data_IF_779167212423
#
_entry.id   IF_779167212423
#
_cell.length_a   1.000
_cell.length_b   1.000
_cell.length_c   1.000
_cell.angle_alpha   90.00
_cell.angle_beta   90.00
_cell.angle_gamma   90.00
#
_symmetry.space_group_name_H-M   'P 1'
#
loop_
_entity.id
_entity.type
_entity.pdbx_description
1 polymer ?
#
# COMPACT_ATOMS: atom_id res chain seq x y z
N UNK A 1 8.22 14.44 -30.53
CA UNK A 1 7.10 13.98 -29.92
C UNK A 1 7.37 14.27 -28.64
N UNK A 2 5.97 14.43 -28.12
CA UNK A 2 6.62 14.26 -26.03
C UNK A 2 6.42 13.03 -26.26
N UNK A 3 7.65 12.29 -25.55
CA UNK A 3 8.41 11.54 -24.93
C UNK A 3 7.78 11.13 -23.30
N UNK A 4 6.85 12.17 -22.83
CA UNK A 4 6.69 12.31 -21.15
C UNK A 4 5.20 11.67 -21.52
N UNK A 5 5.49 10.27 -20.12
CA UNK A 5 4.19 9.68 -19.58
C UNK A 5 2.83 10.57 -19.56
N UNK A 6 1.35 10.12 -19.75
CA UNK A 6 0.47 10.95 -19.33
C UNK A 6 0.44 11.92 -17.78
N UNK A 7 -0.25 12.65 -18.10
CA UNK A 7 -0.50 13.27 -16.73
C UNK A 7 -0.90 12.92 -15.55
N UNK A 8 -0.02 12.75 -14.58
CA UNK A 8 -0.54 11.96 -12.95
C UNK A 8 -0.06 10.44 -13.44
N UNK A 9 0.45 9.73 -14.81
CA UNK A 9 1.32 8.86 -14.60
C UNK A 9 2.65 8.91 -14.55
N UNK A 10 3.35 7.82 -14.20
CA UNK A 10 5.35 8.55 -14.27
C UNK A 10 6.34 6.91 -14.39
N UNK A 11 6.65 7.40 -15.09
CA UNK A 11 8.22 5.88 -14.87
C UNK A 11 8.93 5.98 -13.68
N UNK A 12 9.33 4.66 -13.69
CA UNK A 12 10.22 4.15 -12.22
C UNK A 12 11.60 3.89 -12.89
N UNK A 13 12.48 5.03 -12.78
CA UNK A 13 13.72 4.21 -12.87
C UNK A 13 14.32 3.26 -12.13
N UNK A 14 14.84 2.46 -12.48
CA UNK A 14 15.87 1.00 -11.85
C UNK A 14 15.88 1.03 -10.27
N UNK A 15 16.60 2.07 -9.17
CA UNK A 15 16.70 2.39 -7.81
C UNK A 15 15.29 2.68 -7.38
N UNK A 16 14.45 3.55 -8.22
CA UNK A 16 12.94 3.62 -7.38
C UNK A 16 12.06 2.44 -7.52
N UNK A 17 12.68 1.58 -8.93
CA UNK A 17 11.70 -0.03 -8.66
C UNK A 17 12.41 -0.91 -8.19
N UNK A 18 13.54 -0.88 -7.61
CA UNK A 18 14.03 -2.09 -6.64
C UNK A 18 13.52 -1.65 -5.33
N UNK A 19 13.42 0.00 -5.01
CA UNK A 19 12.88 0.33 -4.00
C UNK A 19 11.46 -0.05 -3.17
N UNK A 20 10.86 0.19 -4.65
CA UNK A 20 9.45 -0.14 -4.83
C UNK A 20 9.05 -1.84 -4.23
N UNK A 21 9.83 -2.63 -5.83
CA UNK A 21 9.87 -4.24 -5.06
C UNK A 21 10.33 -4.48 -3.81
N UNK A 22 10.64 -4.14 -2.71
CA UNK A 22 11.53 -4.37 -1.55
C UNK A 22 10.57 -3.92 -0.59
N UNK A 23 9.59 -2.71 -0.53
CA UNK A 23 8.58 -2.26 -0.19
C UNK A 23 7.63 -3.42 -0.27
N UNK A 24 7.21 -3.67 -1.34
CA UNK A 24 6.00 -4.85 -1.62
C UNK A 24 6.35 -5.62 -1.06
N UNK A 25 7.37 -6.40 -1.56
CA UNK A 25 8.28 -7.89 -0.88
C UNK A 25 7.96 -7.10 0.58
N UNK A 26 7.95 -7.00 1.56
CA UNK A 26 8.14 -6.79 2.94
C UNK A 26 6.18 -6.62 3.33
N UNK A 27 5.57 -5.75 2.60
CA UNK A 27 4.25 -5.86 2.93
C UNK A 27 4.05 -7.74 2.42
N UNK A 28 3.91 -7.99 1.20
CA UNK A 28 3.65 -9.34 1.03
C UNK A 28 3.96 -10.23 1.76
N UNK A 29 5.06 -10.51 2.28
CA UNK A 29 5.41 -11.20 3.76
C UNK A 29 4.67 -11.08 4.79
N UNK A 30 4.74 -10.18 5.19
CA UNK A 30 3.47 -10.28 6.45
C UNK A 30 1.60 -10.38 6.28
N UNK A 31 1.37 -10.19 5.23
CA UNK A 31 0.19 -10.59 4.53
C UNK A 31 0.19 -12.10 4.77
N UNK A 32 1.03 -12.82 4.23
CA UNK A 32 1.12 -14.29 4.14
C UNK A 32 1.48 -14.87 5.15
N UNK A 33 2.24 -14.33 6.58
CA UNK A 33 2.16 -14.37 7.77
C UNK A 33 0.58 -14.67 8.44
N UNK A 34 0.26 -13.53 8.40
CA UNK A 34 -1.37 -13.41 8.62
C UNK A 34 -2.60 -14.49 8.11
N UNK A 35 -1.74 -15.36 7.22
CA UNK A 35 -2.62 -16.18 6.36
C UNK A 35 -3.53 -15.70 5.14
N UNK A 36 -3.27 -14.64 4.66
CA UNK A 36 -4.10 -14.38 3.69
C UNK A 36 -3.45 -14.80 2.09
N UNK A 37 -4.10 -14.97 1.21
CA UNK A 37 -3.91 -15.88 -0.10
C UNK A 37 -4.09 -14.66 -1.45
N UNK A 38 -3.56 -14.73 -2.01
CA UNK A 38 -3.50 -13.77 -3.05
C UNK A 38 -4.76 -14.36 -4.26
N UNK A 39 -5.21 -12.96 -4.53
CA UNK A 39 -6.21 -13.35 -5.59
C UNK A 39 -5.82 -12.54 -6.85
N UNK A 40 -5.70 -13.11 -7.91
CA UNK A 40 -5.79 -11.76 -8.69
C UNK A 40 -6.97 -11.59 -10.04
N UNK A 41 -7.53 -10.22 -10.38
CA UNK A 41 -8.48 -10.17 -10.98
C UNK A 41 -8.17 -9.33 -12.07
N UNK A 42 -8.91 -9.14 -13.12
CA UNK A 42 -8.22 -8.06 -14.41
C UNK A 42 -8.29 -6.59 -13.85
N UNK A 43 -7.43 -6.21 -14.61
CA UNK A 43 -7.07 -4.88 -14.66
C UNK A 43 -7.97 -4.21 -15.36
N UNK A 44 -9.00 -4.82 -16.10
CA UNK A 44 -10.40 -4.24 -17.16
C UNK A 44 -11.13 -5.32 -16.63
N UNK A 45 -12.18 -4.35 -16.31
CA UNK A 45 -13.72 -4.64 -16.26
C UNK A 45 -14.92 -4.29 -16.54
N UNK A 46 -16.16 -4.67 -17.10
CA UNK A 46 -17.31 -4.01 -17.68
C UNK A 46 -17.53 -2.83 -17.01
N UNK A 47 -17.79 -1.74 -17.49
CA UNK A 47 -18.51 -0.55 -17.15
C UNK A 47 -19.83 -1.01 -15.99
N UNK A 48 -20.76 -1.63 -16.09
CA UNK A 48 -21.64 -2.04 -15.47
C UNK A 48 -21.41 -2.79 -14.41
N UNK A 49 -20.18 -4.07 -13.95
CA UNK A 49 -19.34 -4.03 -12.93
C UNK A 49 -18.52 -2.82 -12.28
N UNK A 50 -18.33 -2.32 -13.01
CA UNK A 50 -17.53 -1.05 -12.30
C UNK A 50 -18.41 0.33 -11.41
N UNK A 51 -19.38 0.41 -12.24
CA UNK A 51 -20.64 1.40 -11.91
C UNK A 51 -21.60 1.05 -10.67
N UNK A 52 -21.48 -0.25 -10.56
CA UNK A 52 -23.06 -0.94 -9.97
C UNK A 52 -22.98 -0.34 -8.83
N UNK A 53 -22.00 0.38 -7.95
CA UNK A 53 -22.49 1.13 -6.85
C UNK A 53 -21.45 2.40 -7.01
N UNK A 54 -21.14 2.87 -7.83
CA UNK A 54 -20.30 4.33 -7.77
C UNK A 54 -21.33 5.56 -8.13
N UNK A 55 -21.21 6.10 -6.81
CA UNK A 55 -22.11 7.72 -7.01
C UNK A 55 -21.38 8.30 -8.33
N UNK A 56 -22.10 9.29 -8.66
CA UNK A 56 -21.59 9.62 -9.90
C UNK A 56 -20.12 10.94 -10.18
N UNK A 57 -19.75 10.28 -8.37
CA UNK A 57 -18.13 11.25 -8.76
C UNK A 57 -17.65 10.04 -9.19
N UNK A 58 -17.40 9.12 -8.48
CA UNK A 58 -16.72 7.79 -9.01
C UNK A 58 -17.00 7.56 -10.12
N UNK A 59 -17.83 7.47 -10.94
CA UNK A 59 -18.34 7.15 -11.94
C UNK A 59 -17.54 8.40 -13.10
N UNK A 60 -17.09 9.50 -12.57
CA UNK A 60 -16.69 10.24 -13.70
C UNK A 60 -15.15 10.19 -13.32
N UNK A 61 -14.45 9.26 -12.29
CA UNK A 61 -13.14 9.32 -12.61
C UNK A 61 -12.43 7.49 -13.25
N UNK A 62 -13.47 6.92 -13.72
CA UNK A 62 -13.53 5.68 -14.33
C UNK A 62 -12.58 5.86 -15.76
N UNK A 63 -11.42 5.34 -16.18
CA UNK A 63 -10.89 5.47 -17.46
C UNK A 63 -11.73 4.40 -17.92
N UNK A 64 -12.58 4.76 -18.88
CA UNK A 64 -13.19 4.19 -20.12
C UNK A 64 -12.12 3.66 -21.15
N UNK A 65 -12.24 2.34 -21.89
CA UNK A 65 -11.81 1.99 -22.92
C UNK A 65 -12.59 2.47 -23.83
N UNK A 66 -12.08 3.15 -25.13
CA UNK A 66 -12.92 3.60 -26.73
C UNK A 66 -13.89 2.56 -27.13
N UNK A 67 -14.90 2.87 -27.33
CA UNK A 67 -15.34 1.76 -28.21
C UNK A 67 -16.21 0.45 -27.79
N UNK A 68 -16.08 1.00 -26.57
CA UNK A 68 -16.42 -0.31 -25.58
C UNK A 68 -16.71 -0.19 -24.34
N UNK A 69 -18.02 -1.03 -23.76
CA UNK A 69 -18.59 -1.16 -22.88
C UNK A 69 -17.69 -1.50 -21.32
N UNK A 70 -16.13 -1.26 -21.84
CA UNK A 70 -14.61 -1.68 -20.77
C UNK A 70 -14.56 -0.75 -19.96
N UNK A 71 -13.71 -0.60 -18.51
CA UNK A 71 -13.12 0.34 -18.43
C UNK A 71 -11.67 -0.24 -17.39
N UNK A 72 -10.65 0.74 -16.98
CA UNK A 72 -10.24 0.39 -16.00
C UNK A 72 -10.49 0.39 -14.46
N UNK A 73 -10.02 -0.46 -13.43
CA UNK A 73 -10.13 -1.01 -12.15
C UNK A 73 -9.66 0.25 -11.64
N UNK A 74 -10.81 1.07 -11.12
CA UNK A 74 -10.37 1.95 -9.94
C UNK A 74 -9.85 2.07 -8.65
N UNK A 75 -10.51 0.75 -7.82
CA UNK A 75 -10.22 0.02 -6.60
C UNK A 75 -10.10 -1.50 -6.77
N UNK A 76 -9.52 -2.07 -5.87
CA UNK A 76 -9.61 -3.54 -5.50
C UNK A 76 -10.87 -4.49 -5.15
N UNK A 77 -11.56 -3.65 -4.74
CA UNK A 77 -12.95 -4.19 -3.49
C UNK A 77 -14.00 -4.32 -4.68
N UNK A 78 -14.59 -3.86 -5.82
CA UNK A 78 -15.07 -3.92 -7.01
C UNK A 78 -15.22 -5.21 -7.67
N UNK A 79 -14.25 -5.25 -7.58
CA UNK A 79 -13.32 -6.53 -8.59
C UNK A 79 -13.40 -7.48 -7.49
N UNK A 80 -13.28 -7.36 -6.73
CA UNK A 80 -13.42 -8.77 -5.06
C UNK A 80 -14.72 -9.13 -5.33
N UNK A 81 -15.65 -8.38 -5.38
CA UNK A 81 -16.84 -8.53 -4.73
C UNK A 81 -17.47 -9.32 -6.11
N UNK A 82 -17.90 -9.02 -7.03
CA UNK A 82 -17.46 -9.68 -8.76
C UNK A 82 -17.01 -11.09 -8.50
N UNK A 83 -15.80 -10.97 -8.05
CA UNK A 83 -15.02 -12.69 -7.98
C UNK A 83 -15.53 -13.47 -7.11
N UNK A 84 -16.07 -12.99 -6.18
CA UNK A 84 -16.74 -13.94 -4.69
C UNK A 84 -18.26 -14.35 -5.29
N UNK A 85 -18.27 -13.33 -5.94
CA UNK A 85 -20.40 -13.54 -6.23
C UNK A 85 -19.82 -14.84 -7.52
N UNK A 86 -19.09 -14.84 -8.08
CA UNK A 86 -18.96 -15.77 -9.24
C UNK A 86 -17.95 -17.01 -9.03
N UNK A 87 -17.61 -16.93 -7.41
CA UNK A 87 -16.84 -18.24 -7.13
C UNK A 87 -17.76 -18.59 -5.39
N UNK A 88 -17.13 -19.91 -5.20
CA UNK A 88 -17.32 -20.58 -4.08
C UNK A 88 -16.27 -20.53 -3.15
N UNK A 89 -15.85 -19.82 -2.51
CA UNK A 89 -14.35 -19.56 -1.81
C UNK A 89 -15.29 -20.26 -0.03
N UNK A 90 -14.31 -21.15 0.77
CA UNK A 90 -14.33 -21.31 1.98
C UNK A 90 -14.28 -20.24 2.87
N UNK A 91 -15.15 -20.38 3.80
CA UNK A 91 -15.56 -18.79 4.87
C UNK A 91 -14.80 -19.27 6.33
N UNK A 92 -13.73 -17.88 6.83
CA UNK A 92 -13.81 -16.81 6.56
C UNK A 92 -12.89 -16.39 5.00
N UNK A 93 -12.86 -16.30 4.19
CA UNK A 93 -11.69 -16.10 2.97
C UNK A 93 -11.11 -14.91 2.95
N UNK A 94 -9.90 -15.10 2.92
CA UNK A 94 -8.70 -14.01 3.74
C UNK A 94 -8.04 -14.25 2.19
N UNK A 95 -8.15 -13.00 1.69
CA UNK A 95 -7.31 -12.45 0.30
C UNK A 95 -6.22 -10.78 0.86
N UNK A 96 -5.70 -11.31 -0.35
CA UNK A 96 -4.73 -10.19 -0.69
C UNK A 96 -4.41 -9.80 -1.30
N UNK A 97 -4.37 -8.73 -2.87
CA UNK A 97 -4.03 -8.09 -4.02
C UNK A 97 -3.32 -7.19 -4.07
N UNK A 98 -1.90 -7.19 -4.75
CA UNK A 98 -1.13 -6.13 -4.63
C UNK A 98 -0.75 -5.55 -6.22
N UNK A 99 -1.72 -4.06 -6.79
CA UNK A 99 -1.43 -4.32 -8.17
C UNK A 99 -1.82 -2.71 -8.49
N UNK A 100 -1.65 -2.41 -9.54
CA UNK A 100 -2.09 -1.01 -10.25
C UNK A 100 -3.70 -0.96 -9.79
N UNK A 101 -4.01 0.06 -9.82
CA UNK A 101 -5.45 1.33 -9.89
C UNK A 101 -5.56 2.36 -10.41
N UNK A 102 -6.09 2.95 -11.05
CA UNK A 102 -6.24 3.89 -12.17
C UNK A 102 -7.48 5.15 -11.52
N UNK A 103 -7.59 6.14 -11.52
CA UNK A 103 -8.18 7.50 -11.43
C UNK A 103 -8.61 8.77 -12.15
N UNK A 104 -8.98 8.82 -12.66
CA UNK A 104 -9.13 10.34 -13.29
C UNK A 104 -9.12 11.42 -12.58
N UNK A 105 -8.36 11.52 -11.28
CA UNK A 105 -8.40 12.55 -10.86
C UNK A 105 -7.80 13.74 -10.94
N UNK A 106 -7.30 15.29 -10.34
CA UNK A 106 -6.36 15.58 -10.50
C UNK A 106 -5.20 15.56 -9.73
N UNK A 107 -4.25 15.60 -10.51
CA UNK A 107 -2.88 14.85 -9.57
C UNK A 107 -2.02 15.86 -8.66
N UNK A 108 -2.07 15.48 -7.65
CA UNK A 108 -1.46 16.65 -6.53
C UNK A 108 -0.23 15.48 -6.10
N UNK A 109 0.66 16.00 -5.04
CA UNK A 109 1.54 15.74 -4.21
C UNK A 109 1.11 13.98 -3.24
N UNK A 110 1.21 12.95 -3.57
CA UNK A 110 1.17 11.86 -3.33
C UNK A 110 -0.70 11.29 -3.95
N UNK A 111 -0.95 12.12 -4.89
CA UNK A 111 -1.86 11.60 -5.48
C UNK A 111 -2.08 11.52 -6.65
N UNK A 112 -1.37 9.88 -7.24
CA UNK A 112 -1.13 9.94 -9.24
C UNK A 112 -2.91 9.82 -9.30
N UNK A 113 -2.87 9.34 -10.88
CA UNK A 113 -3.85 8.60 -11.88
C UNK A 113 -3.39 7.62 -11.81
N UNK A 114 -2.27 6.76 -11.90
CA UNK A 114 -2.33 5.20 -11.75
C UNK A 114 -1.22 4.97 -10.38
N UNK A 115 -1.43 4.33 -9.61
CA UNK A 115 -0.85 3.84 -8.34
C UNK A 115 -1.23 2.72 -7.88
N UNK A 116 -0.47 2.03 -7.11
CA UNK A 116 -0.40 0.37 -6.54
C UNK A 116 -0.88 0.35 -5.12
N UNK A 117 -2.49 -0.27 -5.20
CA UNK A 117 -2.88 -0.68 -4.26
C UNK A 117 -2.37 -2.04 -3.19
N UNK A 118 -1.86 -2.11 -2.01
CA UNK A 118 -1.53 -3.26 -1.27
C UNK A 118 -2.99 -3.80 -0.21
N UNK A 119 -4.16 -4.64 -0.96
CA UNK A 119 -5.05 -4.79 -0.13
C UNK A 119 -5.01 -6.32 0.54
N UNK A 120 -5.96 -6.11 1.49
CA UNK A 120 -6.07 -7.92 2.19
C UNK A 120 -7.56 -6.77 2.67
N UNK A 121 -8.50 -8.05 2.79
CA UNK A 121 -9.78 -8.32 2.58
C UNK A 121 -9.74 -9.94 3.46
N UNK A 122 -11.30 -9.37 4.28
CA UNK A 122 -12.07 -10.82 5.08
C UNK A 122 -13.32 -10.55 4.68
N UNK A 123 -13.77 -11.98 4.25
CA UNK A 123 -15.01 -11.79 3.64
C UNK A 123 -15.68 -13.27 4.64
N UNK A 124 -16.72 -13.06 4.54
CA UNK A 124 -17.89 -14.13 5.56
C UNK A 124 -16.88 -14.15 7.07
N UNK A 125 -17.27 -13.02 7.66
CA UNK A 125 -16.54 -12.46 9.04
C UNK A 125 -17.62 -11.69 9.49
N UNK A 126 -18.90 -11.62 10.41
CA UNK A 126 -19.75 -11.11 10.88
C UNK A 126 -19.19 -9.93 12.11
N UNK A 127 -18.01 -10.47 12.81
CA UNK A 127 -17.55 -10.20 14.38
C UNK A 127 -16.51 -8.92 14.20
N UNK A 128 -16.34 -8.05 14.87
CA UNK A 128 -15.12 -7.14 14.53
C UNK A 128 -13.90 -7.65 14.79
N UNK A 129 -13.36 -9.09 14.87
CA UNK A 129 -12.34 -10.00 14.92
C UNK A 129 -11.60 -10.06 13.66
N UNK A 130 -12.68 -9.33 12.35
CA UNK A 130 -11.89 -9.65 11.10
C UNK A 130 -11.08 -7.92 10.84
N UNK A 131 -11.96 -6.94 11.73
CA UNK A 131 -11.08 -5.24 11.62
C UNK A 131 -10.28 -5.44 12.48
N UNK A 132 -10.07 -6.03 13.75
CA UNK A 132 -8.72 -6.35 14.44
C UNK A 132 -8.03 -6.55 13.89
N UNK A 133 -8.06 -7.62 13.07
CA UNK A 133 -6.90 -8.27 12.23
C UNK A 133 -6.45 -7.70 11.44
N UNK A 134 -7.22 -6.86 10.68
CA UNK A 134 -6.70 -6.67 9.01
C UNK A 134 -6.27 -4.98 10.15
N UNK A 135 -6.18 -4.40 10.91
CA UNK A 135 -5.44 -3.41 11.66
C UNK A 135 -4.35 -3.37 11.73
N UNK A 136 -4.09 -4.52 12.55
CA UNK A 136 -3.28 -5.35 13.12
C UNK A 136 -1.86 -6.05 11.90
N UNK A 137 -2.71 -6.62 11.45
CA UNK A 137 -1.66 -6.79 9.91
C UNK A 137 -1.59 -5.31 9.33
N UNK A 138 -2.09 -4.56 9.16
CA UNK A 138 -1.74 -3.15 8.37
C UNK A 138 -0.72 -2.50 8.79
N UNK A 139 -0.37 -2.39 10.52
CA UNK A 139 -0.08 -1.57 11.24
C UNK A 139 1.42 -2.65 11.55
N UNK A 140 1.62 -3.79 11.31
CA UNK A 140 3.06 -4.74 11.03
C UNK A 140 3.67 -4.02 9.87
N UNK A 141 2.50 -4.39 8.93
CA UNK A 141 3.44 -3.80 7.70
C UNK A 141 3.92 -2.46 7.67
N UNK A 142 3.74 -1.52 8.76
CA UNK A 142 4.01 -0.19 8.60
C UNK A 142 5.03 0.19 9.51
N UNK A 143 4.62 -0.48 10.51
CA UNK A 143 6.42 -1.06 11.81
C UNK A 143 7.46 -1.62 10.68
N UNK A 144 7.43 -2.74 10.35
CA UNK A 144 8.37 -3.42 9.71
C UNK A 144 9.01 -2.25 8.29
N UNK A 145 8.13 -1.25 7.83
CA UNK A 145 8.77 -0.45 6.94
C UNK A 145 9.51 0.97 7.77
N UNK A 146 9.87 0.47 9.24
CA UNK A 146 10.44 1.55 9.95
C UNK A 146 9.51 2.52 10.51
N UNK A 147 8.38 2.90 10.34
CA UNK A 147 8.15 3.78 11.05
C UNK A 147 6.98 3.05 12.33
N UNK A 148 7.49 3.22 13.40
CA UNK A 148 6.97 2.61 14.42
C UNK A 148 5.74 3.09 15.18
N UNK A 149 5.60 4.44 15.12
CA UNK A 149 4.35 4.89 16.17
C UNK A 149 3.31 5.29 14.62
N UNK A 150 3.07 4.57 14.30
CA UNK A 150 1.39 4.81 13.24
C UNK A 150 0.53 4.94 13.87
N UNK A 151 -0.28 6.42 13.82
CA UNK A 151 -1.68 7.19 14.55
C UNK A 151 -2.45 6.22 13.52
N UNK A 152 -3.09 5.51 14.46
CA UNK A 152 -4.72 4.21 13.73
C UNK A 152 -5.97 4.88 14.41
N UNK A 153 -6.70 5.80 13.08
CA UNK A 153 -7.80 5.96 13.95
C UNK A 153 -9.30 4.93 13.83
N UNK A 154 -10.03 5.16 14.37
CA UNK A 154 -11.07 4.43 13.93
C UNK A 154 -12.50 4.91 14.64
N UNK A 155 -13.69 5.00 13.61
CA UNK A 155 -14.84 4.61 13.65
C UNK A 155 -15.89 4.02 13.35
N UNK A 156 -17.51 4.43 13.43
CA UNK A 156 -18.15 3.22 13.03
C UNK A 156 -19.38 4.12 12.29
N UNK A 157 -19.20 3.54 11.30
CA UNK A 157 -20.87 4.45 10.20
C UNK A 157 -22.14 4.24 11.07
N UNK A 158 -22.36 2.77 11.68
CA UNK A 158 -23.38 2.86 12.19
C UNK A 158 -23.57 4.14 13.41
N UNK A 159 -22.99 4.38 13.93
CA UNK A 159 -23.17 5.94 15.06
C UNK A 159 -23.37 7.33 14.06
N UNK A 160 -22.77 7.44 13.42
CA UNK A 160 -23.34 8.65 12.56
C UNK A 160 -24.69 8.64 11.78
N UNK A 161 -24.73 7.24 11.42
CA UNK A 161 -26.49 6.92 10.61
C UNK A 161 -26.96 7.19 11.87
N UNK A 162 -26.90 6.57 13.25
CA UNK A 162 -27.74 7.03 14.53
C UNK A 162 -27.79 8.45 14.43
N UNK A 163 -27.49 9.13 14.49
CA UNK A 163 -26.83 10.86 14.72
C UNK A 163 -27.35 11.17 13.76
N UNK A 164 -27.69 11.17 12.54
CA UNK A 164 -28.32 11.83 11.75
C UNK A 164 -29.91 10.91 11.71
N UNK A 165 -30.48 9.89 12.00
CA UNK A 165 -31.66 9.78 12.48
C UNK A 165 -32.30 10.74 13.76
N UNK A 166 -31.26 10.50 15.19
CA UNK A 166 -31.73 11.35 16.11
C UNK A 166 -31.64 12.77 15.69
N UNK A 167 -31.22 13.37 14.73
CA UNK A 167 -31.48 14.61 14.45
C UNK A 167 -31.96 15.10 13.17
N UNK A 168 -32.88 14.05 13.09
CA UNK A 168 -33.67 14.32 11.85
C UNK A 168 -33.72 14.35 10.45
N UNK A 169 -32.19 14.09 10.22
CA UNK A 169 -31.63 15.09 9.25
C UNK A 169 -32.03 13.93 7.74
N UNK A 170 -33.07 14.58 7.05
CA UNK A 170 -33.48 13.94 5.80
C UNK A 170 -32.36 12.81 4.91
N UNK A 171 -32.55 11.66 4.72
CA UNK A 171 -31.91 10.70 3.76
C UNK A 171 -31.60 11.28 2.48
N UNK A 172 -32.15 12.02 2.03
CA UNK A 172 -31.32 12.73 0.88
C UNK A 172 -30.49 13.10 1.19
N UNK A 173 -30.33 14.08 2.21
CA UNK A 173 -29.12 14.61 2.87
C UNK A 173 -28.01 14.19 3.28
N UNK A 174 -28.20 12.98 4.21
CA UNK A 174 -27.36 12.54 4.68
C UNK A 174 -25.58 12.24 4.02
N UNK A 175 -26.28 11.50 2.64
CA UNK A 175 -24.58 11.79 1.75
C UNK A 175 -24.19 12.65 1.53
N UNK A 176 -24.54 14.52 1.23
CA UNK A 176 -23.97 15.66 1.31
C UNK A 176 -23.40 15.92 2.78
N UNK A 177 -24.03 15.18 3.80
CA UNK A 177 -23.71 15.67 5.15
C UNK A 177 -22.26 15.15 5.43
N UNK A 178 -22.13 13.33 4.88
CA UNK A 178 -21.11 12.79 4.93
C UNK A 178 -19.97 13.17 4.19
N UNK A 179 -20.05 13.60 3.21
CA UNK A 179 -19.16 14.79 2.01
C UNK A 179 -18.66 15.77 2.31
N UNK A 180 -19.33 16.22 3.36
CA UNK A 180 -19.03 17.58 3.76
C UNK A 180 -18.12 17.20 4.56
N UNK A 181 -18.23 16.53 5.87
CA UNK A 181 -17.61 16.01 6.63
C UNK A 181 -15.96 15.24 6.83
N UNK A 182 -15.92 14.81 5.10
CA UNK A 182 -14.48 14.06 4.80
C UNK A 182 -14.03 15.01 4.51
N UNK A 183 -13.93 16.49 4.01
CA UNK A 183 -13.27 17.53 3.92
C UNK A 183 -12.83 18.43 5.52
N UNK A 184 -13.41 17.93 6.56
CA UNK A 184 -13.50 18.72 7.70
C UNK A 184 -11.72 18.79 8.15
N UNK A 185 -10.84 17.53 7.55
CA UNK A 185 -9.39 18.40 7.85
C UNK A 185 -9.25 19.20 7.01
N UNK A 186 -9.02 19.12 5.79
CA UNK A 186 -8.76 20.21 4.62
C UNK A 186 -9.19 21.28 4.80
N UNK A 187 -10.71 21.45 5.17
CA UNK A 187 -10.74 23.24 4.75
C UNK A 187 -11.54 23.69 5.83
N UNK A 188 -11.60 22.52 7.16
CA UNK A 188 -11.84 23.29 8.23
C UNK A 188 -13.43 23.26 9.27
N UNK A 189 -13.80 23.98 10.14
CA UNK A 189 -15.09 23.57 10.50
C UNK A 189 -15.68 24.89 10.10
N UNK A 190 -15.38 25.73 9.88
CA UNK A 190 -16.08 27.23 9.85
C UNK A 190 -16.37 26.56 8.06
N UNK A 191 -15.97 26.04 6.75
CA UNK A 191 -15.98 26.07 5.65
C UNK A 191 -16.60 24.87 5.39
N UNK A 192 -16.99 23.85 6.40
CA UNK A 192 -17.71 22.73 6.52
C UNK A 192 -19.26 23.28 6.53
N UNK A 193 -19.38 23.81 8.25
CA UNK A 193 -20.67 24.63 8.41
C UNK A 193 -21.36 25.26 7.15
N UNK A 194 -20.42 26.13 6.49
CA UNK A 194 -21.11 26.75 5.19
C UNK A 194 -21.77 26.15 4.35
N UNK A 195 -21.03 24.86 4.06
CA UNK A 195 -21.47 23.91 3.06
C UNK A 195 -22.48 23.28 3.72
N UNK A 196 -22.63 22.90 4.62
CA UNK A 196 -23.71 22.22 5.34
C UNK A 196 -24.98 23.16 5.48
N UNK A 197 -24.88 24.16 5.76
CA UNK A 197 -26.14 25.10 6.11
C UNK A 197 -26.65 25.58 4.29
N UNK A 198 -25.45 25.57 3.29
CA UNK A 198 -25.79 25.64 1.79
C UNK A 198 -26.60 24.97 1.26
N UNK A 199 -26.47 23.35 2.35
CA UNK A 199 -27.44 21.72 1.38
C UNK A 199 -28.56 22.10 2.50
N UNK A 200 -28.97 23.11 3.25
CA UNK A 200 -30.17 23.18 4.16
C UNK A 200 -30.25 21.99 5.37
N UNK A 201 -29.09 21.79 6.14
CA UNK A 201 -29.24 21.08 7.48
C UNK A 201 -29.38 22.55 7.88
N UNK A 202 -30.07 22.34 9.18
CA UNK A 202 -30.29 24.06 9.85
C UNK A 202 -28.96 23.61 10.79
N UNK A 203 -28.87 25.23 11.48
CA UNK A 203 -27.80 25.43 11.98
C UNK A 203 -27.83 24.63 13.51
N UNK A 204 -29.04 24.61 14.57
CA UNK A 204 -29.11 23.92 15.36
C UNK A 204 -28.64 22.25 15.77
N UNK A 205 -28.52 21.53 13.85
CA UNK A 205 -28.18 20.29 13.58
C UNK A 205 -26.85 20.08 13.89
N UNK A 206 -26.45 21.25 12.33
CA UNK A 206 -24.80 21.59 12.59
C UNK A 206 -24.14 21.32 14.01
N UNK A 207 -24.75 22.48 14.46
CA UNK A 207 -23.94 22.55 15.92
C UNK A 207 -23.83 21.60 16.87
N UNK A 208 -24.96 20.28 16.92
CA UNK A 208 -25.25 19.57 17.18
C UNK A 208 -24.27 18.12 17.09
N UNK A 209 -24.39 18.10 15.74
CA UNK A 209 -23.15 17.53 14.80
C UNK A 209 -21.83 17.42 15.14
N UNK A 210 -21.02 19.21 15.43
CA UNK A 210 -19.89 19.63 15.54
C UNK A 210 -19.93 19.02 17.66
N UNK A 211 -20.65 19.37 18.01
CA UNK A 211 -20.34 18.75 19.68
C UNK A 211 -19.96 17.67 19.78
N UNK A 212 -20.85 16.74 18.66
CA UNK A 212 -20.25 15.05 19.12
C UNK A 212 -19.27 14.85 18.69
N UNK A 213 -18.88 15.58 17.30
CA UNK A 213 -17.52 14.81 16.62
C UNK A 213 -15.84 16.01 17.63
N UNK A 214 -16.44 16.54 17.99
CA UNK A 214 -15.15 17.37 19.26
C UNK A 214 -15.75 17.07 20.42
N UNK A 215 -15.92 15.21 20.50
CA UNK A 215 -15.74 14.11 21.57
C UNK A 215 -14.37 14.92 22.37
N UNK A 216 -14.18 15.09 23.69
CA UNK A 216 -13.06 15.30 24.55
C UNK A 216 -12.93 13.81 25.31
N UNK A 217 -11.70 13.46 25.66
CA UNK A 217 -11.43 12.53 26.22
C UNK A 217 -10.85 11.46 25.84
N UNK A 218 -10.45 10.29 26.26
CA UNK A 218 -10.13 8.99 26.22
C UNK A 218 -10.81 8.26 25.10
N UNK A 219 -10.89 7.13 24.41
CA UNK A 219 -11.90 6.21 23.62
C UNK A 219 -12.64 6.15 24.59
N UNK A 220 -12.72 5.50 25.53
CA UNK A 220 -13.99 5.11 26.52
C UNK A 220 -14.93 6.01 26.79
N UNK A 221 -14.40 7.45 26.83
CA UNK A 221 -15.52 8.55 27.16
C UNK A 221 -16.08 8.86 25.64
N UNK A 222 -15.56 9.26 24.66
CA UNK A 222 -15.68 9.23 23.44
C UNK A 222 -16.91 8.20 22.77
N UNK A 223 -16.98 7.13 23.08
CA UNK A 223 -17.97 5.85 22.77
C UNK A 223 -19.28 5.66 23.79
N UNK A 224 -18.49 6.55 25.04
CA UNK A 224 -19.67 6.42 26.05
C UNK A 224 -21.00 7.71 25.41
N UNK A 225 -20.63 8.60 25.04
CA UNK A 225 -21.18 10.05 24.65
C UNK A 225 -21.99 9.67 23.82
N UNK A 226 -21.81 8.55 22.64
CA UNK A 226 -23.01 8.19 21.55
C UNK A 226 -23.74 6.95 22.04
N UNK A 227 -23.34 6.20 22.91
CA UNK A 227 -23.55 4.91 23.64
C UNK A 227 -25.52 4.76 23.73
N UNK A 228 -25.99 5.81 24.16
CA UNK A 228 -27.17 6.22 24.01
C UNK A 228 -28.25 6.64 22.91
N UNK A 229 -27.31 6.85 22.08
CA UNK A 229 -27.90 7.38 20.63
C UNK A 229 -27.20 6.18 19.39
N UNK A 230 -26.63 5.49 19.40
CA UNK A 230 -26.03 4.21 19.27
C UNK A 230 -25.42 3.65 19.71
N UNK A 231 -26.04 2.48 20.20
CA UNK A 231 -26.40 1.19 21.36
C UNK A 231 -25.15 0.34 20.34
N UNK A 232 -25.37 -0.29 19.19
CA UNK A 232 -24.78 -0.92 18.22
C UNK A 232 -23.49 -0.69 18.10
N UNK A 233 -23.63 0.46 17.14
CA UNK A 233 -21.82 1.09 16.76
C UNK A 233 -21.07 1.43 18.05
N UNK A 234 -21.56 1.50 19.13
CA UNK A 234 -20.85 1.72 20.36
C UNK A 234 -20.38 0.51 21.30
N UNK A 235 -21.39 -0.84 21.09
CA UNK A 235 -20.91 -1.95 21.43
C UNK A 235 -19.73 -2.82 20.44
N UNK A 236 -19.84 -2.50 18.91
CA UNK A 236 -18.94 -3.22 18.31
C UNK A 236 -17.46 -1.92 18.31
N UNK A 237 -17.42 -0.81 18.55
CA UNK A 237 -16.70 0.00 18.88
C UNK A 237 -15.67 -0.99 20.05
N UNK A 238 -16.06 -0.63 21.60
CA UNK A 238 -16.15 -1.47 22.71
C UNK A 238 -15.38 -2.88 22.36
N UNK A 239 -16.01 -3.65 21.55
CA UNK A 239 -15.68 -4.73 21.05
C UNK A 239 -14.15 -4.77 20.34
N UNK A 240 -13.75 -4.05 19.26
CA UNK A 240 -12.99 -3.57 18.49
C UNK A 240 -11.77 -3.26 19.79
N UNK A 241 -12.12 -2.01 20.05
CA UNK A 241 -11.21 -1.39 21.01
C UNK A 241 -10.19 -3.07 22.07
N UNK A 242 -11.17 -3.73 22.84
CA UNK A 242 -10.46 -4.61 23.06
C UNK A 242 -9.64 -5.70 22.77
N UNK A 243 -10.09 -5.90 21.46
CA UNK A 243 -9.15 -6.59 20.60
C UNK A 243 -8.22 -6.21 19.81
N UNK A 244 -8.46 -5.02 19.89
CA UNK A 244 -6.85 -4.28 19.40
C UNK A 244 -5.91 -3.84 20.45
N UNK A 245 -6.58 -3.57 21.47
CA UNK A 245 -5.35 -4.03 22.60
C UNK A 245 -4.98 -5.20 23.11
N UNK A 246 -5.36 -6.78 22.58
CA UNK A 246 -4.60 -7.62 22.41
C UNK A 246 -3.46 -7.87 21.37
N UNK A 247 -4.07 -7.46 20.56
CA UNK A 247 -2.90 -7.10 19.15
C UNK A 247 -1.91 -6.12 19.21
N UNK A 248 -1.63 -5.31 20.54
CA UNK A 248 -1.18 -4.34 20.56
C UNK A 248 -0.79 -3.30 20.20
N UNK A 249 -1.76 -2.79 19.59
CA UNK A 249 -2.16 -1.81 18.62
C UNK A 249 -3.07 -0.67 19.23
N UNK A 250 -2.03 0.64 19.17
CA UNK A 250 -2.63 1.62 20.00
C UNK A 250 -3.74 2.43 18.61
N UNK A 251 -4.82 2.97 19.20
CA UNK A 251 -5.87 3.45 18.19
C UNK A 251 -6.62 4.72 18.85
N UNK A 252 -6.92 5.08 18.15
CA UNK A 252 -7.48 6.84 18.52
C UNK A 252 -9.23 6.47 17.67
N UNK A 253 -10.55 6.69 18.89
CA UNK A 253 -11.68 6.74 18.46
C UNK A 253 -11.75 8.35 17.68
N UNK A 254 -12.31 8.25 16.73
CA UNK A 254 -12.01 9.81 16.12
C UNK A 254 -13.38 9.68 15.42
N UNK A 255 -14.50 10.55 16.38
CA UNK A 255 -16.01 10.50 15.17
C UNK A 255 -16.29 11.62 14.43
N UNK A 256 -14.86 12.04 14.26
CA UNK A 256 -15.11 13.10 12.82
C UNK A 256 -14.28 12.14 11.39
N UNK A 257 -13.94 10.80 11.84
CA UNK A 257 -13.25 9.94 10.81
C UNK A 257 -15.07 9.89 10.06
N UNK A 258 -14.91 10.25 8.82
CA UNK A 258 -15.75 9.74 7.44
C UNK A 258 -15.40 9.46 6.66
N UNK A 259 -15.27 8.45 6.00
CA UNK A 259 -14.96 7.68 4.57
C UNK A 259 -15.57 8.30 3.59
N UNK A 260 -15.16 8.77 2.52
CA UNK A 260 -16.00 9.13 1.62
C UNK A 260 -16.78 7.82 0.29
N UNK A 261 -16.59 6.47 0.59
CA UNK A 261 -16.68 5.42 -0.04
C UNK A 261 -18.52 5.19 0.94
N UNK A 262 -19.36 5.10 -0.69
CA UNK A 262 -20.96 4.74 -0.33
C UNK A 262 -21.17 3.21 0.72
N UNK A 263 -19.93 2.82 -0.21
CA UNK A 263 -20.30 1.07 0.70
C UNK A 263 -19.83 0.73 1.88
N UNK A 264 -19.19 1.64 3.10
CA UNK A 264 -19.13 1.06 3.75
C UNK A 264 -20.63 1.15 4.83
N UNK A 265 -20.69 -0.15 5.86
CA UNK A 265 -21.76 -0.11 6.31
C UNK A 265 -21.51 -0.64 8.06
N UNK A 266 -20.20 -0.29 8.50
CA UNK A 266 -20.14 -0.49 9.98
C UNK A 266 -18.46 0.12 10.49
N UNK A 267 -17.70 -0.52 11.03
CA UNK A 267 -15.98 0.23 11.01
C UNK A 267 -15.98 0.70 9.85
N UNK A 268 -15.09 1.71 10.63
CA UNK A 268 -13.85 2.14 9.52
C UNK A 268 -12.91 2.96 9.97
N UNK A 269 -11.76 2.80 9.16
CA UNK A 269 -10.26 3.32 9.93
C UNK A 269 -9.34 3.70 8.84
N UNK A 270 -8.63 4.32 9.02
CA UNK A 270 -7.45 4.98 8.71
C UNK A 270 -6.09 5.05 9.62
N UNK A 271 -5.11 4.95 8.88
CA UNK A 271 -4.00 4.80 9.48
C UNK A 271 -3.37 6.07 8.86
N UNK A 272 -2.44 7.17 9.63
CA UNK A 272 -1.55 8.34 8.89
C UNK A 272 -0.30 8.29 9.87
N UNK A 273 0.72 8.63 9.34
CA UNK A 273 2.04 8.48 9.69
C UNK A 273 2.83 10.34 9.53
N UNK A 274 1.98 10.82 9.61
CA UNK A 274 2.34 12.50 9.86
C UNK A 274 2.97 12.83 8.18
N UNK A 275 3.97 13.52 7.72
CA UNK A 275 4.55 14.36 6.90
C UNK A 275 3.54 15.06 6.07
N UNK A 276 2.24 15.55 6.28
CA UNK A 276 1.56 16.44 5.49
C UNK A 276 0.92 15.25 3.99
N UNK A 277 1.42 14.15 4.12
CA UNK A 277 0.61 13.38 3.09
C UNK A 277 -0.72 12.65 3.26
N UNK A 278 -0.97 12.85 4.17
CA UNK A 278 -2.59 12.59 4.67
C UNK A 278 -2.74 10.62 4.98
N UNK A 279 -3.29 10.01 4.85
CA UNK A 279 -3.12 8.81 5.24
C UNK A 279 -2.72 7.41 4.50
N UNK A 280 -2.10 6.84 5.00
CA UNK A 280 -1.01 6.10 4.05
C UNK A 280 -2.19 4.95 3.96
N UNK A 281 -2.78 4.54 4.85
CA UNK A 281 -3.71 3.09 4.55
C UNK A 281 -4.87 3.80 5.32
N UNK A 282 -6.42 2.73 4.60
CA UNK A 282 -7.58 3.01 5.04
C UNK A 282 -8.77 1.63 4.45
N UNK A 283 -9.68 1.67 5.48
CA UNK A 283 -10.84 0.58 4.97
C UNK A 283 -11.78 0.70 5.94
N UNK A 284 -12.85 -0.23 6.09
CA UNK A 284 -14.12 -0.22 7.01
C UNK A 284 -14.48 -1.53 6.45
N UNK A 285 -15.23 -2.05 6.59
CA UNK A 285 -16.62 -2.72 6.64
C UNK A 285 -17.80 -2.78 5.22
N UNK A 286 -18.08 -3.34 4.30
CA UNK A 286 -18.91 -2.95 3.43
C UNK A 286 -19.84 -4.56 3.09
N UNK A 287 -20.46 -4.94 3.56
CA UNK A 287 -21.18 -5.85 3.76
C UNK A 287 -22.06 -5.89 2.91
N UNK A 288 -23.02 -4.51 2.17
CA UNK A 288 -23.83 -4.66 1.26
C UNK A 288 -23.30 -4.31 0.06
N UNK A 289 -21.84 -4.69 -0.16
CA UNK A 289 -21.40 -4.40 -1.68
C UNK A 289 -21.15 -5.76 -2.07
N UNK A 290 -21.67 -6.78 -1.32
CA UNK A 290 -21.59 -8.17 -1.78
C UNK A 290 -23.01 -8.35 -2.57
N UNK A 291 -23.94 -8.48 -1.65
CA UNK A 291 -25.38 -8.49 -1.69
C UNK A 291 -25.68 -7.27 -3.31
N UNK A 292 -25.02 -6.48 -4.05
CA UNK A 292 -24.95 -6.07 -5.38
C UNK A 292 -24.79 -6.82 -6.03
N UNK A 293 -24.06 -7.67 -5.87
CA UNK A 293 -23.52 -8.98 -7.07
C UNK A 293 -23.93 -9.93 -6.44
N UNK A 294 -25.10 -10.33 -6.21
CA UNK A 294 -26.15 -11.24 -5.21
C UNK A 294 -25.95 -12.89 -4.74
N UNK A 295 -24.48 -12.15 -4.54
CA UNK A 295 -23.95 -12.69 -2.81
C UNK A 295 -23.69 -11.71 -1.58
N UNK A 296 -25.02 -12.06 -0.65
CA UNK A 296 -25.24 -11.39 0.85
C UNK A 296 -24.19 -11.78 1.52
N UNK A 297 -23.10 -11.38 2.32
CA UNK A 297 -22.00 -11.82 2.92
C UNK A 297 -21.48 -10.66 3.46
N UNK A 298 -20.93 -10.60 4.88
CA UNK A 298 -20.26 -10.27 5.63
C UNK A 298 -18.88 -10.04 5.12
N UNK A 299 -18.46 -8.39 4.49
CA UNK A 299 -16.49 -8.17 4.17
C UNK A 299 -15.89 -6.41 5.28
N UNK A 300 -14.84 -7.11 4.85
CA UNK A 300 -14.24 -5.75 5.80
C UNK A 300 -13.29 -6.07 4.83
N UNK A 301 -12.29 -5.01 4.41
CA UNK A 301 -10.62 -4.76 4.29
C UNK A 301 -10.09 -3.33 4.45
N UNK A 302 -9.18 -3.47 4.01
CA UNK A 302 -8.13 -2.46 4.34
C UNK A 302 -7.22 -2.35 3.09
N UNK A 303 -6.81 -1.23 2.76
CA UNK A 303 -6.07 -0.71 1.41
C UNK A 303 -4.61 0.58 2.06
N UNK A 304 -3.14 -0.09 1.68
CA UNK A 304 -2.39 0.62 1.90
C UNK A 304 -1.64 1.00 0.54
N UNK A 305 -1.76 2.09 0.56
CA UNK A 305 -1.13 3.32 -0.72
C UNK A 305 0.32 2.82 -0.71
N UNK A 306 0.67 2.50 -1.92
CA UNK A 306 2.39 1.92 -1.74
C UNK A 306 3.02 3.22 -2.45
N UNK A 307 2.80 3.84 -3.01
CA UNK A 307 3.46 5.57 -3.55
C UNK A 307 3.01 6.41 -2.52
N UNK A 308 2.71 6.19 -1.42
CA UNK A 308 2.04 7.11 -0.17
C UNK A 308 3.65 6.55 0.91
N UNK A 309 4.11 5.21 1.41
CA UNK A 309 4.61 4.95 1.87
C UNK A 309 6.04 5.18 1.12
N UNK A 310 5.90 4.73 -0.08
CA UNK A 310 7.73 5.26 -0.66
C UNK A 310 7.87 6.58 -0.69
N UNK A 311 7.09 7.59 -0.37
CA UNK A 311 7.53 9.14 -0.62
C UNK A 311 7.87 9.34 0.40
N UNK A 312 7.10 8.64 1.68
CA UNK A 312 7.53 8.79 3.26
C UNK A 312 8.65 8.09 3.53
N UNK A 313 9.26 7.02 3.32
CA UNK A 313 10.27 6.54 3.11
C UNK A 313 11.55 7.48 2.77
N UNK A 314 11.27 7.71 1.24
CA UNK A 314 12.45 8.87 0.68
C UNK A 314 12.63 9.93 1.26
N UNK A 315 11.60 10.57 2.49
CA UNK A 315 12.05 11.61 3.38
C UNK A 315 12.20 11.45 4.07
N UNK A 316 12.55 10.28 4.98
CA UNK A 316 13.70 9.30 5.65
C UNK A 316 15.16 9.25 5.12
N UNK A 317 15.24 8.71 4.04
CA UNK A 317 16.49 8.48 3.59
C UNK A 317 17.05 9.45 3.42
N UNK A 318 18.70 8.86 4.09
CA UNK A 318 20.02 10.04 3.77
C UNK A 318 20.45 9.64 2.35
N UNK A 319 20.73 10.54 1.79
CA UNK A 319 21.77 10.93 0.61
C UNK A 319 22.87 9.76 0.06
N UNK A 320 22.55 8.78 -0.58
CA UNK A 320 23.54 8.03 -0.89
C UNK A 320 22.92 6.10 -0.10
N UNK A 321 22.16 6.07 0.07
CA UNK A 321 21.35 5.04 1.19
C UNK A 321 20.32 4.25 -0.02
N UNK A 322 20.53 4.48 -1.43
CA UNK A 322 19.59 3.94 -2.66
C UNK A 322 20.12 2.49 -2.93
N UNK A 323 19.56 1.33 -2.74
CA UNK A 323 20.01 0.39 -3.67
C UNK A 323 20.05 0.62 -5.10
N UNK A 324 21.13 0.66 -6.01
CA UNK A 324 21.23 1.18 -7.21
C UNK A 324 20.71 0.04 -8.37
N UNK A 325 20.96 -1.58 -7.74
CA UNK A 325 21.21 -2.82 -8.33
C UNK A 325 20.89 -4.17 -7.41
N UNK A 326 20.74 -5.28 -8.18
CA UNK A 326 20.44 -6.29 -7.58
C UNK A 326 21.92 -6.98 -7.72
N UNK A 327 22.85 -6.57 -8.50
CA UNK A 327 23.98 -7.31 -8.40
C UNK A 327 24.68 -7.28 -7.46
N UNK A 328 25.46 -8.24 -7.41
CA UNK A 328 26.31 -8.39 -5.88
C UNK A 328 27.89 -8.38 -6.21
N UNK A 329 28.32 -9.10 -7.52
CA UNK A 329 29.72 -9.07 -8.07
C UNK A 329 29.62 -8.75 -9.61
N UNK A 330 30.22 -7.76 -9.72
CA UNK A 330 30.88 -7.54 -11.66
C UNK A 330 31.93 -8.59 -11.82
N UNK A 331 31.63 -9.11 -13.11
CA UNK A 331 32.71 -10.74 -13.18
C UNK A 331 33.77 -9.88 -14.55
N UNK A 332 34.65 -9.29 -13.97
CA UNK A 332 35.93 -8.44 -15.14
C UNK A 332 37.25 -9.32 -15.29
N UNK A 333 36.90 -9.24 -16.82
CA UNK A 333 38.10 -10.05 -17.89
C UNK A 333 38.86 -8.87 -17.94
N UNK A 334 40.57 -9.23 -17.87
CA UNK A 334 41.15 -8.23 -17.75
C UNK A 334 41.62 -8.07 -19.51
N UNK A 335 41.59 -8.96 -20.08
CA UNK A 335 41.05 -8.98 -21.75
C UNK A 335 40.08 -9.42 -22.14
N UNK A 336 39.83 -9.44 -23.63
CA UNK A 336 38.56 -10.26 -24.23
C UNK A 336 39.38 -11.62 -23.92
N UNK A 337 40.39 -11.84 -24.09
CA UNK A 337 41.08 -13.39 -24.03
C UNK A 337 40.56 -13.89 -22.89
N UNK A 338 40.33 -13.96 -22.01
CA UNK A 338 39.70 -14.05 -20.76
C UNK A 338 38.34 -14.30 -20.50
N UNK A 339 36.92 -13.62 -21.59
CA UNK A 339 35.88 -13.46 -21.53
C UNK A 339 34.90 -14.64 -21.40
N UNK A 340 35.56 -15.72 -22.12
CA UNK A 340 34.94 -17.25 -21.49
C UNK A 340 35.11 -17.54 -20.08
N UNK A 341 36.09 -17.31 -19.01
CA UNK A 341 36.45 -17.87 -18.20
C UNK A 341 35.68 -16.90 -17.47
N UNK A 342 35.73 -15.22 -17.88
CA UNK A 342 34.60 -14.71 -16.50
C UNK A 342 33.23 -15.37 -16.91
N UNK A 343 33.18 -15.73 -18.05
CA UNK A 343 31.47 -16.00 -18.08
C UNK A 343 31.25 -17.04 -17.36
N UNK A 344 32.11 -17.90 -17.28
CA UNK A 344 31.90 -19.41 -16.16
C UNK A 344 31.77 -19.29 -14.99
N UNK A 345 32.79 -18.25 -14.33
CA UNK A 345 32.97 -18.25 -13.04
C UNK A 345 31.97 -17.10 -12.91
N UNK A 346 30.89 -16.16 -13.83
CA UNK A 346 29.71 -16.00 -13.72
C UNK A 346 28.47 -17.40 -13.53
N UNK A 347 28.97 -17.91 -14.27
CA UNK A 347 27.71 -19.22 -14.25
C UNK A 347 27.71 -19.90 -13.06
N UNK A 348 28.94 -20.00 -12.30
CA UNK A 348 29.27 -20.79 -11.25
C UNK A 348 28.95 -19.67 -10.37
N UNK A 349 29.34 -18.44 -9.86
CA UNK A 349 28.47 -17.55 -8.74
C UNK A 349 26.91 -17.70 -8.83
N UNK A 350 26.08 -17.78 -10.04
CA UNK A 350 24.78 -17.41 -9.92
C UNK A 350 24.46 -19.19 -9.95
N UNK A 351 25.08 -20.31 -10.10
CA UNK A 351 24.32 -21.25 -9.44
C UNK A 351 24.45 -21.48 -7.67
N UNK A 352 25.19 -20.61 -7.39
CA UNK A 352 25.73 -20.22 -5.95
C UNK A 352 24.35 -19.27 -4.88
N UNK A 353 23.54 -18.54 -6.04
CA UNK A 353 22.53 -17.36 -5.91
C UNK A 353 23.10 -15.94 -5.93
N UNK A 354 24.13 -16.49 -6.17
CA UNK A 354 25.23 -14.97 -6.61
C UNK A 354 24.47 -14.36 -7.56
N UNK A 355 24.21 -13.12 -7.67
CA UNK A 355 23.54 -12.17 -8.82
C UNK A 355 24.80 -11.44 -9.31
N UNK A 356 25.29 -11.54 -10.55
CA UNK A 356 26.45 -11.32 -11.37
C UNK A 356 26.63 -10.74 -12.76
N UNK A 357 27.13 -9.78 -13.07
CA UNK A 357 26.84 -8.91 -14.04
C UNK A 357 28.31 -9.49 -14.89
N UNK A 358 28.52 -9.26 -16.09
CA UNK A 358 30.04 -9.44 -17.28
C UNK A 358 29.87 -8.41 -17.72
N UNK A 359 31.02 -8.01 -18.51
CA UNK A 359 31.54 -6.78 -19.41
C UNK A 359 30.80 -7.45 -20.83
N UNK A 360 30.06 -6.81 -21.08
CA UNK A 360 29.03 -6.68 -22.84
C UNK A 360 29.44 -6.37 -23.95
N UNK A 361 30.25 -4.80 -23.61
CA UNK A 361 31.08 -4.09 -24.58
C UNK A 361 32.34 -4.27 -24.74
N UNK A 362 33.38 -5.17 -24.22
CA UNK A 362 34.52 -4.97 -24.73
C UNK A 362 35.81 -4.16 -24.13
N UNK A 363 35.08 -3.53 -22.49
CA UNK A 363 35.52 -2.64 -21.95
C UNK A 363 36.81 -2.99 -21.50
N UNK A 364 37.79 -2.01 -21.58
CA UNK A 364 39.14 -1.95 -20.88
C UNK A 364 38.97 -2.20 -19.09
N UNK A 365 39.72 -2.96 -18.47
CA UNK A 365 39.26 -3.36 -16.99
C UNK A 365 39.25 -1.38 -15.94
N UNK A 366 39.90 -1.15 -16.56
CA UNK A 366 39.34 0.39 -15.90
C UNK A 366 37.78 1.06 -15.95
N UNK A 367 37.43 1.01 -17.25
CA UNK A 367 36.25 1.29 -17.18
C UNK A 367 35.11 0.29 -16.69
N UNK A 368 35.23 -1.06 -16.93
CA UNK A 368 34.90 -1.77 -16.42
C UNK A 368 34.44 -1.55 -14.62
N UNK A 369 35.50 -1.15 -13.93
CA UNK A 369 35.62 -0.82 -12.21
C UNK A 369 34.19 0.38 -12.65
N UNK A 370 35.01 1.42 -13.33
CA UNK A 370 34.25 2.84 -13.06
C UNK A 370 32.53 2.41 -13.19
N UNK A 371 32.29 1.59 -14.06
CA UNK A 371 30.52 1.07 -14.23
C UNK A 371 30.29 0.42 -13.13
N UNK A 372 31.08 -0.69 -12.27
CA UNK A 372 30.76 -1.61 -11.41
C UNK A 372 30.32 -0.49 -10.10
N UNK A 373 31.14 0.25 -9.89
CA UNK A 373 31.61 1.23 -8.78
C UNK A 373 30.47 2.47 -8.86
N UNK A 374 30.16 2.57 -10.08
CA UNK A 374 28.73 3.77 -10.38
C UNK A 374 27.76 3.26 -10.11
N UNK A 375 27.18 1.93 -10.52
CA UNK A 375 26.21 0.57 -10.75
C UNK A 375 25.65 0.67 -9.31
N UNK A 376 27.10 1.04 -8.14
CA UNK A 376 26.72 0.17 -6.69
C UNK A 376 27.06 -0.72 -6.67
N UNK A 377 27.61 -1.69 -7.50
CA UNK A 377 28.21 -3.11 -7.08
C UNK A 377 29.02 -3.06 -6.29
N UNK A 378 29.13 -4.45 -4.89
CA UNK A 378 29.88 -3.99 -3.82
C UNK A 378 31.12 -4.75 -4.50
N UNK A 379 31.25 -6.10 -5.16
CA UNK A 379 32.49 -6.46 -5.04
C UNK A 379 32.71 -6.93 -6.87
N UNK A 380 33.63 -7.34 -7.38
CA UNK A 380 34.53 -7.23 -8.49
C UNK A 380 35.08 -8.71 -8.48
N UNK A 381 34.68 -9.68 -9.37
CA UNK A 381 35.70 -11.02 -9.64
C UNK A 381 36.38 -10.72 -10.63
N UNK A 382 37.88 -10.65 -10.48
CA UNK A 382 38.59 -10.39 -11.81
C UNK A 382 39.53 -11.86 -12.15
N UNK A 383 39.12 -11.46 -13.49
CA UNK A 383 40.32 -12.85 -14.17
C UNK A 383 41.53 -12.35 -15.24
N UNK A 384 42.17 -12.77 -15.41
CA UNK A 384 43.33 -12.66 -16.21
C UNK A 384 44.23 -13.96 -16.43
N UNK A 385 45.55 -13.79 -16.70
CA UNK A 385 46.39 -14.80 -16.60
C UNK A 385 46.75 -15.83 -15.94
N UNK A 386 47.40 -14.48 -14.67
CA UNK A 386 47.44 -15.51 -13.15
C UNK A 386 46.77 -16.00 -12.89
N UNK A 387 45.50 -15.73 -12.47
CA UNK A 387 43.71 -15.73 -11.84
C UNK A 387 43.49 -17.58 -12.98
N UNK A 388 43.65 -17.54 -14.00
CA UNK A 388 43.32 -18.73 -15.14
C UNK A 388 44.16 -20.00 -14.48
N UNK A 389 45.64 -19.50 -14.22
CA UNK A 389 46.84 -20.59 -14.25
C UNK A 389 46.45 -20.84 -12.57
N UNK A 390 46.10 -20.18 -12.13
CA UNK A 390 46.33 -20.62 -10.44
C UNK A 390 44.18 -21.11 -10.31
N UNK A 391 43.82 -21.06 -10.79
CA UNK A 391 42.02 -21.55 -10.94
C UNK A 391 41.19 -20.90 -9.98
N UNK A 392 41.87 -19.56 -9.73
CA UNK A 392 41.58 -18.31 -8.73
C UNK A 392 40.63 -17.41 -9.76
N UNK A 393 40.05 -16.65 -8.66
CA UNK A 393 39.96 -15.19 -9.09
C UNK A 393 39.91 -14.16 -7.95
N UNK A 394 40.71 -13.20 -8.58
CA UNK A 394 41.16 -11.77 -7.38
C UNK A 394 39.72 -11.07 -7.57
N UNK A 395 39.54 -11.21 -5.95
CA UNK A 395 37.77 -10.77 -5.23
C UNK A 395 38.44 -9.42 -4.82
N UNK A 396 37.61 -8.30 -5.28
CA UNK A 396 37.95 -7.04 -4.29
C UNK A 396 36.73 -6.75 -4.02
N UNK A 397 36.88 -6.02 -3.28
CA UNK A 397 35.43 -5.06 -2.51
C UNK A 397 35.63 -3.76 -2.68
N UNK A 398 34.74 -3.39 -3.35
CA UNK A 398 34.96 -1.56 -3.79
C UNK A 398 34.91 -0.68 -2.96
N UNK A 399 34.17 -1.03 -1.66
CA UNK A 399 33.85 0.00 -0.09
C UNK A 399 34.75 -0.12 0.49
N UNK A 400 35.65 -1.06 0.72
CA UNK A 400 36.89 -1.35 1.52
C UNK A 400 38.13 -1.49 0.76
N UNK A 401 38.18 -1.54 -0.16
CA UNK A 401 39.17 -1.30 -1.71
C UNK A 401 40.25 -2.94 -1.10
N UNK A 402 39.83 -3.79 -0.42
CA UNK A 402 40.52 -4.66 -0.20
C UNK A 402 40.28 -5.91 -1.62
N UNK A 403 41.51 -6.34 -2.10
CA UNK A 403 41.39 -7.31 -2.82
C UNK A 403 42.61 -8.96 -2.10
N UNK A 404 41.64 -9.95 -2.59
CA UNK A 404 42.16 -11.15 -2.20
C UNK A 404 42.17 -12.15 -3.03
N UNK A 405 43.27 -13.25 -3.57
CA UNK A 405 43.19 -14.08 -4.41
C UNK A 405 42.84 -15.73 -3.86
N UNK A 406 41.52 -15.52 -4.28
CA UNK A 406 40.94 -16.96 -3.51
C UNK A 406 40.38 -17.84 -4.74
N UNK A 407 39.94 -19.03 -4.26
CA UNK A 407 38.92 -19.80 -5.53
C UNK A 407 38.00 -19.62 -5.19
N UNK A 408 36.90 -19.77 -6.39
CA UNK A 408 35.95 -19.61 -6.56
C UNK A 408 34.71 -19.85 -5.51
N UNK A 409 34.89 -20.93 -4.91
CA UNK A 409 34.04 -21.72 -3.21
C UNK A 409 34.50 -20.45 -2.23
N UNK A 410 36.17 -19.85 -2.23
CA UNK A 410 36.00 -19.39 -1.30
C UNK A 410 35.46 -18.01 -1.40
N UNK A 411 35.18 -17.37 -2.36
CA UNK A 411 34.43 -16.09 -2.96
C UNK A 411 33.44 -16.12 -2.96
N UNK A 412 32.31 -17.33 -2.95
CA UNK A 412 31.18 -17.73 -2.60
C UNK A 412 31.04 -17.32 -1.38
N UNK A 413 31.73 -17.81 -0.57
CA UNK A 413 31.70 -17.59 1.24
C UNK A 413 32.07 -15.95 2.03
N UNK A 414 33.17 -15.71 1.53
CA UNK A 414 33.16 -14.40 1.57
C UNK A 414 31.94 -13.36 1.07
N UNK A 415 31.40 -13.42 0.09
CA UNK A 415 30.05 -12.65 -0.60
C UNK A 415 29.09 -13.03 0.40
N UNK A 416 28.90 -13.87 0.41
CA UNK A 416 27.48 -14.48 1.71
C UNK A 416 27.73 -14.43 3.09
N UNK A 417 28.92 -14.28 3.05
CA UNK A 417 28.79 -14.28 4.82
C UNK A 417 28.93 -12.22 4.77
N UNK A 418 28.81 -11.51 4.44
CA UNK A 418 28.44 -10.53 3.74
C UNK A 418 26.91 -9.75 3.72
N UNK A 419 26.37 -10.91 3.36
CA UNK A 419 25.00 -10.75 3.58
C UNK A 419 24.00 -10.27 4.43
#
# INVERSE_FOLDING_TARGET
MDNAPPKGMRDFAPEKMIEREQTIGIVKSIFRKYGFKPLGTPAVETLDVLNKKCGDEIAGQIFKIADSELGLRFDMTVPLARAVAASNFARPFKRYVIGPVWRREEPQKGRLREFVQADIDIVGCAGMKAEAELIACAVECIRALGFDKPRVKINNRKIMDAVFESLKIPKENEFAVYRALDKLEKIGKKEVEKELDAKGVEKPKIGAIFSLLEGKGENDAKVAVVETIAPEGAAEMRSLLSLLEKYGVDVEVDLALVRGLDYYTGPVFEIQLGGGIGSVAGGGRYDKLLSMYGQPDSAVGISLGIERLMALLEEKKKAGEEKKTYTEVYVAAVKEEFFDDALKIAQKLRSEGIACETDLLGRNLRKQFEYANSSGIPWAAIVGEKERNEKKVTLRNFVSGEEKLVTISDAVQLILAKK
#
